data_IF_921777009974
#
_entry.id   IF_921777009974
#
_cell.length_a   1.000
_cell.length_b   1.000
_cell.length_c   1.000
_cell.angle_alpha   90.00
_cell.angle_beta   90.00
_cell.angle_gamma   90.00
#
_symmetry.space_group_name_H-M   'P 1'
#
loop_
_entity.id
_entity.type
_entity.pdbx_description
1 polymer ?
#
# COMPACT_ATOMS: atom_id res chain seq x y z
N UNK A 1 10.56 -4.95 -5.39
CA UNK A 1 10.36 -3.05 -5.68
C UNK A 1 10.19 -2.79 -6.76
N UNK A 2 8.93 -2.20 -6.57
CA UNK A 2 8.51 -1.54 -7.96
C UNK A 2 9.37 -0.31 -8.59
N UNK A 3 9.85 -0.51 -9.48
CA UNK A 3 11.23 0.64 -9.90
C UNK A 3 10.89 1.68 -11.04
N UNK A 4 9.48 1.19 -11.65
CA UNK A 4 9.43 2.12 -13.00
C UNK A 4 7.62 1.90 -13.31
N UNK A 5 7.52 3.37 -13.70
CA UNK A 5 5.92 3.71 -14.30
C UNK A 5 5.18 3.56 -13.57
N UNK A 6 4.90 4.91 -12.58
CA UNK A 6 3.41 5.67 -12.11
C UNK A 6 2.56 5.08 -13.12
N UNK A 7 2.26 4.77 -14.83
CA UNK A 7 0.95 5.48 -15.28
C UNK A 7 -0.25 4.44 -15.14
N UNK A 8 0.33 3.50 -14.66
CA UNK A 8 -0.72 2.36 -14.26
C UNK A 8 -0.74 2.07 -12.89
N UNK A 9 -0.36 2.25 -12.23
CA UNK A 9 -0.03 2.08 -10.43
C UNK A 9 -2.11 1.93 -10.16
N UNK A 10 -2.58 2.89 -10.43
CA UNK A 10 -4.13 3.05 -10.20
C UNK A 10 -4.38 1.80 -10.77
N UNK A 11 -4.37 1.22 -12.00
CA UNK A 11 -5.24 0.15 -12.17
C UNK A 11 -4.20 -1.01 -11.73
N UNK A 12 -2.86 -0.99 -11.94
CA UNK A 12 -2.54 -2.23 -11.26
C UNK A 12 -2.75 -2.25 -9.33
N UNK A 13 -3.43 -1.57 -8.63
CA UNK A 13 -4.00 -1.75 -7.59
C UNK A 13 -5.59 -2.45 -7.61
N UNK A 14 -6.84 -1.49 -8.79
CA UNK A 14 -7.88 -2.17 -9.31
C UNK A 14 -7.64 -4.07 -9.17
N UNK A 15 -6.63 -4.40 -10.42
CA UNK A 15 -5.93 -5.49 -10.66
C UNK A 15 -5.92 -6.52 -9.25
N UNK A 16 -5.44 -5.96 -8.55
CA UNK A 16 -4.79 -6.94 -7.83
C UNK A 16 -5.84 -6.96 -6.20
N UNK A 17 -6.62 -5.93 -6.21
CA UNK A 17 -8.33 -6.17 -5.67
C UNK A 17 -8.59 -7.25 -6.08
N UNK A 18 -8.71 -7.09 -7.30
CA UNK A 18 -10.11 -8.12 -7.95
C UNK A 18 -9.18 -9.73 -7.79
N UNK A 19 -7.72 -9.86 -7.98
CA UNK A 19 -7.34 -10.87 -7.91
C UNK A 19 -7.57 -11.79 -6.54
N UNK A 20 -7.49 -10.81 -4.98
CA UNK A 20 -7.61 -11.29 -4.11
C UNK A 20 -9.15 -11.69 -4.00
N UNK A 21 -10.18 -11.17 -3.95
CA UNK A 21 -11.31 -11.25 -4.01
C UNK A 21 -11.47 -12.91 -4.86
N UNK A 22 -10.77 -13.04 -6.51
CA UNK A 22 -11.28 -14.28 -6.83
C UNK A 22 -10.36 -15.27 -6.14
N UNK A 23 -9.65 -15.00 -5.58
CA UNK A 23 -8.57 -16.06 -4.46
C UNK A 23 -9.18 -16.90 -3.63
N UNK A 24 -10.24 -15.60 -3.00
CA UNK A 24 -10.86 -15.77 -1.53
C UNK A 24 -12.58 -16.55 -2.15
N UNK A 25 -13.32 -16.39 -3.17
CA UNK A 25 -14.22 -16.67 -3.16
C UNK A 25 -13.96 -17.83 -4.42
N UNK A 26 -14.07 -19.00 -3.47
CA UNK A 26 -13.99 -20.19 -3.67
C UNK A 26 -16.05 -20.52 -4.35
N UNK A 27 -16.01 -21.67 -5.45
CA UNK A 27 -17.58 -22.11 -5.95
C UNK A 27 -18.27 -22.25 -5.12
N UNK A 28 -19.34 -21.93 -5.04
CA UNK A 28 -20.92 -21.97 -4.15
C UNK A 28 -20.20 -21.04 -2.33
N UNK A 29 -19.60 -20.38 -2.24
CA UNK A 29 -19.35 -19.08 -1.51
C UNK A 29 -20.09 -17.97 -1.75
N UNK A 30 -21.12 -17.39 -0.52
CA UNK A 30 -21.66 -16.04 -1.14
C UNK A 30 -21.00 -14.85 -0.51
N UNK A 31 -21.04 -13.68 -1.52
CA UNK A 31 -20.37 -12.68 -1.10
C UNK A 31 -20.24 -12.04 -0.13
N UNK A 32 -20.88 -12.26 0.97
CA UNK A 32 -21.16 -11.90 2.52
C UNK A 32 -19.83 -12.78 3.46
N UNK A 33 -19.23 -13.73 2.48
CA UNK A 33 -17.59 -14.12 3.62
C UNK A 33 -16.76 -13.26 2.77
N UNK A 34 -16.46 -12.45 1.81
CA UNK A 34 -15.76 -11.84 1.45
C UNK A 34 -15.05 -10.89 2.36
N UNK A 35 -13.39 -10.93 2.41
CA UNK A 35 -13.15 -10.46 3.83
C UNK A 35 -12.73 -9.12 3.20
N UNK A 36 -12.38 -8.51 4.38
CA UNK A 36 -11.46 -7.19 3.82
C UNK A 36 -10.43 -6.87 3.03
N UNK A 37 -10.14 -6.20 1.86
CA UNK A 37 -9.32 -6.18 1.21
C UNK A 37 -9.17 -4.97 0.86
N UNK A 38 -7.09 -4.85 1.46
CA UNK A 38 -6.13 -3.64 1.59
C UNK A 38 -5.04 -4.27 0.63
N UNK A 39 -5.10 -2.83 -0.83
CA UNK A 39 -4.20 -2.94 -1.46
C UNK A 39 -2.56 -1.82 -0.73
N UNK A 40 -1.67 -2.31 -0.46
CA UNK A 40 -0.81 -1.74 0.15
C UNK A 40 0.23 -0.96 -0.65
N UNK A 41 0.66 -0.21 -1.54
CA UNK A 41 1.72 0.67 -2.10
C UNK A 41 2.74 1.27 -1.47
N UNK A 42 4.00 1.01 -1.62
CA UNK A 42 5.24 1.54 -1.38
C UNK A 42 5.59 2.35 -2.42
N UNK A 43 5.81 3.51 -2.40
CA UNK A 43 5.95 4.37 -3.43
C UNK A 43 7.69 5.42 -3.13
N UNK A 44 8.39 5.47 -3.73
CA UNK A 44 9.51 5.67 -4.00
C UNK A 44 9.51 7.47 -3.20
N UNK A 45 8.30 8.12 -3.70
CA UNK A 45 7.97 9.27 -4.35
C UNK A 45 6.65 9.86 -4.02
N UNK A 46 6.39 10.61 -4.33
CA UNK A 46 5.36 11.62 -3.55
C UNK A 46 4.49 11.15 -5.32
N UNK A 47 3.68 10.34 -5.37
CA UNK A 47 2.35 10.04 -6.41
C UNK A 47 1.48 10.51 -6.68
N UNK A 48 0.91 11.17 -5.18
CA UNK A 48 -0.04 12.33 -5.51
C UNK A 48 0.33 13.40 -5.67
N UNK A 49 1.32 14.49 -5.55
CA UNK A 49 1.69 15.60 -5.39
C UNK A 49 1.51 16.44 -4.46
N UNK A 50 0.48 15.76 -3.53
CA UNK A 50 -0.11 16.34 -2.12
C UNK A 50 0.62 16.98 -0.63
N UNK A 51 2.10 16.09 -0.89
CA UNK A 51 3.08 16.32 0.53
C UNK A 51 2.66 14.92 1.66
N UNK A 52 1.81 14.04 1.22
CA UNK A 52 1.43 13.42 2.39
C UNK A 52 2.42 12.30 2.60
N UNK A 53 2.55 11.60 3.63
CA UNK A 53 3.46 10.76 3.94
C UNK A 53 2.49 9.22 3.82
N UNK A 54 1.42 9.14 3.44
CA UNK A 54 0.24 7.90 3.38
C UNK A 54 -0.69 9.16 2.81
N UNK A 55 -1.51 8.19 2.01
CA UNK A 55 -2.73 8.32 1.38
C UNK A 55 -3.71 6.66 1.32
N UNK A 56 -4.59 7.26 1.91
CA UNK A 56 -5.39 5.92 1.96
C UNK A 56 -7.14 6.37 1.27
N UNK A 57 -7.26 5.74 0.08
CA UNK A 57 -8.31 5.42 -1.19
C UNK A 57 -9.59 4.64 -0.27
N UNK A 58 -10.95 5.06 -0.19
CA UNK A 58 -12.22 4.20 -0.26
C UNK A 58 -13.06 4.54 -1.08
N UNK A 59 -13.96 4.10 -1.30
CA UNK A 59 -14.89 4.27 -2.11
C UNK A 59 -16.06 5.07 -1.43
N UNK A 60 -16.73 6.15 -2.15
CA UNK A 60 -17.66 7.21 -1.57
C UNK A 60 -18.45 8.14 -2.61
N UNK A 61 -19.79 7.89 -1.68
CA UNK A 61 -20.83 8.51 -2.70
C UNK A 61 -20.31 9.57 -3.15
N UNK A 62 -20.16 9.56 -4.99
CA UNK A 62 -19.91 10.95 -5.63
C UNK A 62 -21.18 12.56 -5.44
N UNK A 63 -22.16 12.45 -5.14
CA UNK A 63 -23.56 13.31 -4.49
C UNK A 63 -22.96 13.40 -3.59
N UNK A 64 -22.70 12.79 -2.47
CA UNK A 64 -22.71 13.25 -1.25
C UNK A 64 -21.28 12.12 -0.32
N UNK A 65 -20.40 13.27 -0.66
CA UNK A 65 -19.22 12.32 -0.31
C UNK A 65 -18.97 12.34 1.53
N UNK A 66 -20.18 12.56 2.42
CA UNK A 66 -20.46 12.10 3.99
C UNK A 66 -20.62 10.29 3.36
N UNK A 67 -21.31 9.54 3.01
CA UNK A 67 -21.43 8.87 2.57
C UNK A 67 -20.49 7.77 1.93
N UNK A 68 -20.23 6.59 2.42
CA UNK A 68 -19.56 5.65 2.34
C UNK A 68 -20.39 5.04 1.72
N UNK A 69 -19.17 3.82 1.05
CA UNK A 69 -20.09 2.50 0.13
C UNK A 69 -19.71 1.28 1.26
N UNK A 70 -18.90 0.83 2.22
CA UNK A 70 -18.46 0.31 2.99
C UNK A 70 -18.66 -1.57 2.59
N UNK A 71 -17.90 -1.33 1.40
CA UNK A 71 -17.37 -2.22 0.57
C UNK A 71 -15.98 -3.19 1.07
N UNK A 72 -15.31 -2.80 2.19
CA UNK A 72 -14.44 -3.32 2.96
C UNK A 72 -13.26 -3.00 2.35
N UNK A 73 -12.90 -2.43 1.21
CA UNK A 73 -11.57 -2.78 0.46
C UNK A 73 -10.91 -1.01 0.27
N UNK A 74 -9.90 -1.15 0.51
CA UNK A 74 -8.99 0.13 1.39
C UNK A 74 -7.86 0.13 -0.04
N UNK A 75 -6.68 1.22 -0.15
CA UNK A 75 -6.45 1.38 -1.29
C UNK A 75 -5.13 2.20 -0.12
N UNK A 76 -3.62 1.69 0.01
CA UNK A 76 -2.76 2.78 0.95
C UNK A 76 -1.55 2.77 -0.09
N UNK A 77 -0.88 4.29 -0.14
CA UNK A 77 -0.15 4.51 -0.87
C UNK A 77 0.42 5.20 -0.07
N UNK A 78 1.72 4.44 0.81
CA UNK A 78 2.99 5.18 1.47
C UNK A 78 3.86 5.95 0.42
N UNK A 79 4.05 7.18 1.15
CA UNK A 79 5.18 7.89 0.14
C UNK A 79 6.44 8.01 1.04
N UNK A 80 7.67 7.39 0.30
CA UNK A 80 8.66 7.21 0.99
C UNK A 80 9.58 8.64 1.46
N UNK A 81 9.42 9.48 0.34
CA UNK A 81 9.97 10.74 0.80
C UNK A 81 9.84 11.54 1.89
N UNK A 82 8.16 11.03 2.85
CA UNK A 82 7.79 11.78 3.55
C UNK A 82 7.83 10.85 4.82
N UNK A 83 9.50 10.21 4.84
CA UNK A 83 9.28 8.98 5.98
C UNK A 83 9.45 9.77 7.01
N UNK A 84 10.13 10.70 7.50
CA UNK A 84 9.83 11.73 8.51
C UNK A 84 9.06 11.68 9.55
N UNK A 85 7.23 12.37 8.26
CA UNK A 85 6.16 12.66 9.08
C UNK A 85 5.51 11.42 9.00
N UNK A 86 6.02 9.78 9.38
CA UNK A 86 5.39 8.85 9.79
C UNK A 86 5.04 9.01 11.01
N UNK A 87 4.23 8.77 11.99
CA UNK A 87 3.99 8.73 13.45
C UNK A 87 4.69 7.59 14.03
N UNK A 88 4.86 6.22 12.96
CA UNK A 88 5.62 5.01 13.94
C UNK A 88 7.11 5.34 13.13
N UNK A 89 7.93 5.24 14.30
CA UNK A 89 9.51 5.07 14.57
C UNK A 89 10.09 3.86 13.43
N UNK A 90 9.40 3.16 13.75
CA UNK A 90 9.43 1.93 12.88
C UNK A 90 9.60 1.41 11.46
N UNK A 91 8.05 2.17 11.17
CA UNK A 91 7.83 2.52 9.94
C UNK A 91 8.44 3.40 9.30
N UNK A 92 9.01 4.86 9.71
CA UNK A 92 9.79 5.54 9.43
C UNK A 92 11.38 5.35 8.89
N UNK A 93 11.52 4.52 9.74
CA UNK A 93 13.32 3.27 9.75
C UNK A 93 13.05 2.53 8.38
N UNK A 94 11.56 1.88 8.23
CA UNK A 94 11.96 0.87 6.99
C UNK A 94 11.64 1.82 5.53
N UNK A 95 10.59 2.56 5.87
CA UNK A 95 10.32 3.60 4.74
C UNK A 95 11.94 4.12 4.04
N UNK A 96 12.37 4.69 5.33
CA UNK A 96 13.90 5.32 4.94
C UNK A 96 14.89 4.09 4.21
N UNK A 97 15.07 3.01 4.68
CA UNK A 97 16.02 2.30 4.25
C UNK A 97 15.28 1.72 2.54
N UNK A 98 14.10 1.33 2.46
CA UNK A 98 13.35 1.70 0.92
C UNK A 98 13.71 2.33 -0.07
N UNK A 99 14.29 3.55 0.62
CA UNK A 99 14.40 4.97 -0.35
C UNK A 99 16.12 4.53 -0.26
N UNK A 100 17.06 4.72 0.44
CA UNK A 100 18.14 4.77 0.69
C UNK A 100 19.09 3.76 0.82
N UNK A 101 18.65 2.69 0.91
CA UNK A 101 19.04 1.19 1.06
C UNK A 101 20.15 1.69 2.30
N UNK A 102 20.16 2.42 3.41
CA UNK A 102 20.83 2.62 4.28
C UNK A 102 19.89 1.63 5.64
N UNK A 103 21.12 0.68 6.32
CA UNK A 103 20.10 -0.11 7.39
C UNK A 103 20.41 0.18 8.67
N UNK A 104 19.90 1.09 9.31
CA UNK A 104 20.36 1.59 10.42
C UNK A 104 19.72 0.58 11.68
N UNK A 105 17.97 -0.08 11.36
CA UNK A 105 17.61 -0.45 12.40
C UNK A 105 18.10 -2.13 12.32
N UNK A 106 17.62 -2.66 13.46
CA UNK A 106 17.84 -3.95 13.37
C UNK A 106 16.89 -4.95 12.39
N UNK A 107 16.02 -4.79 12.10
CA UNK A 107 15.08 -5.01 11.18
C UNK A 107 15.58 -4.94 10.04
N UNK A 108 16.18 -4.14 9.17
CA UNK A 108 16.09 -3.06 7.86
C UNK A 108 17.46 -4.33 7.98
N UNK A 109 19.05 -4.43 8.91
CA UNK A 109 19.41 -5.33 8.81
C UNK A 109 19.39 -6.32 8.12
N UNK A 110 18.61 -6.49 9.22
CA UNK A 110 18.12 -8.80 8.68
C UNK A 110 17.54 -8.55 7.58
N UNK A 111 17.14 -7.26 6.47
CA UNK A 111 16.56 -7.86 5.61
C UNK A 111 17.72 -7.63 4.72
N UNK A 112 18.80 -6.72 4.87
CA UNK A 112 20.09 -6.88 3.97
C UNK A 112 20.55 -7.85 3.53
N UNK A 113 20.65 -8.29 5.43
CA UNK A 113 21.41 -9.93 5.16
C UNK A 113 20.66 -11.17 4.15
N UNK A 114 19.78 -11.12 4.40
CA UNK A 114 18.50 -12.02 3.56
C UNK A 114 18.60 -11.63 2.30
N UNK A 115 18.66 -10.15 1.58
CA UNK A 115 19.05 -10.03 0.30
C UNK A 115 19.67 -10.51 -0.35
N UNK A 116 21.30 -10.62 0.18
CA UNK A 116 22.40 -11.54 0.26
C UNK A 116 22.57 -13.14 -0.27
N UNK A 117 21.66 -13.51 0.17
CA UNK A 117 21.28 -14.76 0.27
C UNK A 117 20.84 -15.35 -0.76
N UNK A 118 20.39 -14.43 -1.67
CA UNK A 118 19.32 -15.27 -3.33
C UNK A 118 20.07 -14.61 -4.38
#
# INVERSE_FOLDING_TARGET
MQTTLYKDLRKRTRYYQSLMDVDYLLKGNTYSKLKENIVIFICLGDLFKQGLPVYTFENTCRENNSVKLEDKTLKVFYNCSKWMDIGSKEQAEFLKFLLTDNAESSLCKKLKEREKRI
#
